data_IF_577540330028
#
_entry.id   IF_577540330028
#
_cell.length_a   1.000
_cell.length_b   1.000
_cell.length_c   1.000
_cell.angle_alpha   90.00
_cell.angle_beta   90.00
_cell.angle_gamma   90.00
#
_symmetry.space_group_name_H-M   'P 1'
#
loop_
_entity.id
_entity.type
_entity.pdbx_description
1 polymer ?
#
# COMPACT_ATOMS: atom_id res chain seq x y z
N UNK A 1 43.83 -15.02 51.45
CA UNK A 1 43.53 -13.73 50.85
C UNK A 1 42.28 -13.70 50.00
N UNK A 2 41.36 -14.73 49.61
CA UNK A 2 39.84 -14.64 48.63
C UNK A 2 39.13 -14.58 49.71
N UNK A 3 39.03 -14.95 51.38
CA UNK A 3 37.81 -14.80 52.35
C UNK A 3 37.50 -13.21 52.74
N UNK A 4 38.46 -12.81 52.87
CA UNK A 4 38.68 -10.96 53.20
C UNK A 4 38.03 -10.13 52.48
N UNK A 5 38.47 -10.43 51.07
CA UNK A 5 37.92 -9.66 50.11
C UNK A 5 36.53 -9.99 49.16
N UNK A 6 35.81 -10.59 49.65
CA UNK A 6 34.17 -11.39 49.74
C UNK A 6 33.43 -10.33 51.19
N UNK A 7 34.09 -10.57 52.63
CA UNK A 7 33.70 -9.84 53.34
C UNK A 7 33.37 -8.29 53.02
N UNK A 8 34.81 -7.99 52.16
CA UNK A 8 34.50 -6.30 52.12
C UNK A 8 33.73 -5.86 50.94
N UNK A 9 32.96 -6.92 50.34
CA UNK A 9 32.42 -5.91 49.18
C UNK A 9 30.87 -6.08 49.65
N UNK A 10 30.66 -7.67 50.59
CA UNK A 10 29.15 -7.41 51.01
C UNK A 10 29.28 -6.50 51.88
N UNK A 11 29.70 -5.82 52.83
CA UNK A 11 29.79 -5.00 53.74
C UNK A 11 29.53 -3.39 52.74
N UNK A 12 30.74 -3.16 52.06
CA UNK A 12 29.99 -2.25 50.68
C UNK A 12 28.86 -2.28 50.43
N UNK A 13 28.29 -3.03 49.75
CA UNK A 13 27.30 -3.17 49.06
C UNK A 13 26.02 -2.90 49.97
N UNK A 14 26.16 -3.27 51.52
CA UNK A 14 24.99 -2.81 52.47
C UNK A 14 25.17 -1.16 52.82
N UNK A 15 26.10 -0.71 52.52
CA UNK A 15 26.21 0.99 52.83
C UNK A 15 26.02 1.91 51.94
N UNK A 16 25.84 1.20 50.86
CA UNK A 16 24.97 2.52 49.81
C UNK A 16 23.97 1.52 49.89
N UNK A 17 22.83 3.55 50.71
CA UNK A 17 21.35 3.01 49.83
C UNK A 17 20.99 4.07 48.65
N UNK A 18 21.43 3.05 47.24
CA UNK A 18 21.07 3.13 46.77
C UNK A 18 19.33 3.46 46.81
N UNK A 19 18.48 4.37 46.86
CA UNK A 19 17.00 3.81 47.41
C UNK A 19 16.48 3.16 46.09
N UNK A 20 15.84 2.63 46.35
CA UNK A 20 15.45 1.04 45.49
C UNK A 20 14.25 1.89 44.95
N UNK A 21 14.09 2.88 44.52
CA UNK A 21 13.33 3.71 43.42
C UNK A 21 14.21 4.38 42.46
N UNK A 22 15.58 4.30 42.94
CA UNK A 22 16.98 5.08 41.66
C UNK A 22 17.24 3.54 40.88
N UNK A 23 17.18 2.79 41.43
CA UNK A 23 16.91 1.18 40.70
C UNK A 23 15.75 0.81 39.86
N UNK A 24 15.11 1.02 40.38
CA UNK A 24 13.23 1.11 39.80
C UNK A 24 13.24 1.67 38.56
N UNK A 25 13.57 3.33 38.70
CA UNK A 25 13.45 4.33 37.76
C UNK A 25 14.71 3.98 36.62
N UNK A 26 15.92 3.36 37.22
CA UNK A 26 16.83 3.10 35.43
C UNK A 26 16.02 2.03 35.41
N UNK A 27 15.55 0.86 35.29
CA UNK A 27 14.86 -0.41 34.93
C UNK A 27 13.81 0.18 33.91
N UNK A 28 12.84 1.53 34.58
CA UNK A 28 11.55 1.47 33.76
C UNK A 28 12.16 2.57 32.92
N UNK A 29 13.45 3.63 32.49
CA UNK A 29 13.52 4.40 31.42
C UNK A 29 14.24 3.32 30.72
N UNK A 30 15.22 2.26 30.93
CA UNK A 30 15.60 1.45 30.12
C UNK A 30 14.67 1.03 29.09
N UNK A 31 13.10 0.01 29.97
CA UNK A 31 11.93 -0.69 29.22
C UNK A 31 11.27 0.67 28.14
N UNK A 32 11.25 1.61 28.60
CA UNK A 32 10.59 2.63 27.94
C UNK A 32 11.55 3.22 26.65
N UNK A 33 12.75 3.20 26.87
CA UNK A 33 13.76 3.24 25.31
C UNK A 33 13.41 2.22 24.99
N UNK A 34 13.72 1.28 25.43
CA UNK A 34 13.19 -0.42 24.19
C UNK A 34 12.29 -0.96 23.62
N UNK A 35 10.93 0.14 24.35
CA UNK A 35 9.77 0.54 23.75
C UNK A 35 9.54 0.74 22.65
N UNK A 36 10.30 2.48 22.92
CA UNK A 36 10.73 3.36 22.03
C UNK A 36 11.24 2.63 20.47
N UNK A 37 12.46 2.52 20.76
CA UNK A 37 13.44 2.03 19.86
C UNK A 37 12.56 0.73 19.33
N UNK A 38 11.43 -0.18 19.69
CA UNK A 38 10.62 -1.12 18.89
C UNK A 38 9.84 -0.76 18.16
N UNK A 39 9.61 0.58 18.64
CA UNK A 39 8.11 1.50 18.10
C UNK A 39 8.95 2.32 16.57
N UNK A 40 9.97 2.35 16.65
CA UNK A 40 11.22 3.13 15.44
C UNK A 40 11.56 1.85 15.14
N UNK A 41 11.95 0.81 15.24
CA UNK A 41 12.19 -0.03 14.19
C UNK A 41 10.88 -0.48 13.44
N UNK A 42 9.87 -0.73 14.31
CA UNK A 42 8.83 -1.00 13.60
C UNK A 42 8.03 -0.34 12.57
N UNK A 43 8.34 1.21 13.15
CA UNK A 43 8.03 2.42 11.76
C UNK A 43 8.92 2.24 10.13
N UNK A 44 10.07 2.04 10.60
CA UNK A 44 10.98 1.81 9.90
C UNK A 44 10.64 1.00 8.64
N UNK A 45 10.93 -0.27 9.58
CA UNK A 45 10.29 -1.78 8.82
C UNK A 45 9.08 -1.84 8.10
N UNK A 46 8.14 -0.71 8.54
CA UNK A 46 6.54 -0.17 7.65
C UNK A 46 6.99 0.78 6.74
N UNK A 47 8.22 1.26 6.31
CA UNK A 47 8.81 2.56 5.49
C UNK A 47 9.39 1.02 4.06
N UNK A 48 9.94 0.02 4.25
CA UNK A 48 10.13 -1.01 3.21
C UNK A 48 9.02 -1.87 3.18
N UNK A 49 8.04 -1.28 2.39
CA UNK A 49 7.29 -2.49 1.78
C UNK A 49 8.54 -2.34 0.13
N UNK A 50 8.69 -3.36 0.14
CA UNK A 50 9.31 -3.66 -1.44
C UNK A 50 8.61 -2.99 -2.52
N UNK A 51 8.89 -2.05 -2.92
CA UNK A 51 7.80 -1.70 -4.08
C UNK A 51 8.90 -2.22 -5.05
N UNK A 52 7.31 -3.21 -6.08
CA UNK A 52 8.12 -3.92 -6.87
C UNK A 52 7.87 -2.77 -7.80
N UNK A 53 9.03 -2.58 -8.32
CA UNK A 53 9.58 -1.09 -9.52
C UNK A 53 9.72 -2.40 -10.41
N UNK A 54 8.14 -2.20 -11.17
CA UNK A 54 8.15 -2.81 -12.45
C UNK A 54 8.84 -1.44 -13.73
N UNK A 55 10.15 -1.41 -14.06
CA UNK A 55 10.89 -0.33 -14.62
C UNK A 55 10.02 0.18 -15.68
N UNK A 56 9.24 -0.38 -16.35
CA UNK A 56 8.18 -0.41 -17.12
C UNK A 56 7.48 0.98 -16.99
N UNK A 57 7.51 1.39 -15.73
CA UNK A 57 6.76 2.82 -15.42
C UNK A 57 7.95 3.97 -14.68
N UNK A 58 9.26 3.81 -15.47
CA UNK A 58 9.90 4.63 -15.22
C UNK A 58 10.18 5.83 -16.14
N UNK A 59 10.96 6.91 -15.53
CA UNK A 59 10.59 8.55 -16.46
C UNK A 59 11.71 8.24 -17.45
N UNK A 60 12.92 7.22 -17.51
CA UNK A 60 13.69 6.70 -18.67
C UNK A 60 13.38 6.51 -19.72
N UNK A 61 12.26 5.19 -19.69
CA UNK A 61 11.61 4.51 -20.45
C UNK A 61 10.23 5.37 -21.19
N UNK A 62 9.51 6.04 -20.66
CA UNK A 62 8.99 7.25 -21.26
C UNK A 62 9.58 8.15 -22.11
N UNK A 63 10.70 8.77 -21.64
CA UNK A 63 11.64 9.94 -22.25
C UNK A 63 11.83 9.16 -23.60
N UNK A 64 12.37 7.84 -23.50
CA UNK A 64 13.05 7.05 -24.82
C UNK A 64 11.24 7.05 -25.92
N UNK A 65 10.54 6.46 -25.06
CA UNK A 65 9.42 6.52 -26.11
C UNK A 65 8.92 8.24 -26.81
N UNK A 66 8.72 8.81 -25.84
CA UNK A 66 8.93 10.31 -26.31
C UNK A 66 9.21 10.87 -27.42
N UNK A 67 10.66 10.56 -26.95
CA UNK A 67 11.94 10.56 -28.17
C UNK A 67 11.75 10.39 -29.49
N UNK A 68 10.70 9.19 -29.67
CA UNK A 68 10.77 8.68 -30.83
C UNK A 68 9.72 8.98 -31.46
N UNK A 69 8.82 9.99 -31.28
CA UNK A 69 7.90 10.71 -31.98
C UNK A 69 8.46 11.90 -32.64
N UNK A 70 7.86 12.41 -33.63
CA UNK A 70 7.52 13.71 -33.94
C UNK A 70 7.58 14.65 -33.17
N UNK A 71 8.50 15.75 -33.00
CA UNK A 71 8.35 16.83 -32.02
C UNK A 71 7.01 17.62 -32.02
N UNK A 72 6.19 17.60 -32.88
CA UNK A 72 5.01 17.92 -32.82
C UNK A 72 3.51 17.59 -32.73
N UNK A 73 4.04 15.95 -32.34
CA UNK A 73 3.26 15.03 -31.95
C UNK A 73 3.61 14.45 -30.38
N UNK A 74 4.50 14.92 -29.76
CA UNK A 74 5.62 14.68 -28.29
C UNK A 74 4.39 15.38 -27.24
N UNK A 75 3.58 16.64 -27.78
CA UNK A 75 2.89 17.63 -26.61
C UNK A 75 2.26 16.87 -26.42
N UNK A 76 1.22 16.17 -27.42
CA UNK A 76 -0.19 15.17 -27.30
C UNK A 76 0.02 13.82 -26.36
N UNK A 77 1.31 13.40 -26.64
CA UNK A 77 1.49 11.86 -25.41
C UNK A 77 2.23 12.85 -24.13
N UNK A 78 2.50 13.71 -24.10
CA UNK A 78 3.45 14.23 -22.72
C UNK A 78 1.97 14.88 -22.15
N UNK A 79 0.90 15.76 -22.26
CA UNK A 79 -0.57 15.66 -21.42
C UNK A 79 -1.00 14.43 -21.50
N UNK A 80 -1.04 13.03 -21.76
CA UNK A 80 -1.69 12.12 -21.59
C UNK A 80 -0.99 11.44 -20.50
N UNK A 81 0.56 11.71 -20.83
CA UNK A 81 1.52 11.25 -19.36
C UNK A 81 1.50 11.90 -18.07
N UNK A 82 0.91 13.33 -18.23
CA UNK A 82 1.43 14.16 -17.08
C UNK A 82 -0.13 14.04 -16.29
N UNK A 83 -1.48 13.85 -17.03
CA UNK A 83 -2.60 13.11 -16.43
C UNK A 83 -2.26 12.09 -15.61
N UNK A 84 -1.69 10.99 -16.02
CA UNK A 84 -1.36 9.92 -15.50
C UNK A 84 -0.09 10.42 -13.94
N UNK A 85 0.49 11.07 -14.52
CA UNK A 85 1.44 11.39 -13.16
C UNK A 85 0.23 12.09 -11.89
N UNK A 86 -0.56 13.41 -12.52
CA UNK A 86 -1.69 13.56 -11.35
C UNK A 86 -2.29 12.67 -11.10
N UNK A 87 -2.81 11.65 -11.65
CA UNK A 87 -3.58 10.50 -11.27
C UNK A 87 -2.90 9.52 -9.89
N UNK A 88 -1.84 9.55 -10.80
CA UNK A 88 -0.62 8.64 -9.75
C UNK A 88 -0.36 9.82 -8.09
N UNK A 89 0.02 10.56 -8.72
CA UNK A 89 -0.23 11.63 -7.12
C UNK A 89 -1.29 11.49 -6.17
N UNK A 90 -2.71 12.11 -6.86
CA UNK A 90 -4.12 11.60 -6.10
C UNK A 90 -4.06 10.44 -5.57
N UNK A 91 -3.67 9.67 -6.23
CA UNK A 91 -3.81 8.03 -5.72
C UNK A 91 -2.66 8.03 -4.62
N UNK A 92 -1.94 8.36 -4.24
CA UNK A 92 -0.62 8.65 -3.61
C UNK A 92 -1.10 9.81 -2.11
N UNK A 93 -2.10 10.56 -2.69
CA UNK A 93 -2.47 11.55 -1.44
C UNK A 93 -3.76 10.99 -0.80
N UNK A 94 -4.72 9.85 -2.07
CA UNK A 94 -5.84 9.04 -1.04
C UNK A 94 -5.73 8.93 0.07
N UNK A 95 -4.33 8.15 0.74
CA UNK A 95 -4.91 7.58 2.07
C UNK A 95 -5.14 8.07 3.17
N UNK A 96 -4.94 9.23 3.13
CA UNK A 96 -5.49 10.19 4.38
C UNK A 96 -7.14 10.40 4.39
N UNK A 97 -7.72 10.77 2.92
CA UNK A 97 -8.76 10.80 2.75
C UNK A 97 -9.90 9.42 2.72
N UNK A 98 -9.28 7.80 2.71
CA UNK A 98 -9.79 6.59 2.51
C UNK A 98 -10.22 6.39 4.15
N UNK A 99 -9.17 7.10 5.31
CA UNK A 99 -9.58 6.90 6.67
C UNK A 99 -10.50 7.96 7.15
N UNK A 100 -11.44 8.89 6.35
CA UNK A 100 -11.77 9.84 6.29
C UNK A 100 -13.54 9.35 6.09
N UNK A 101 -13.61 8.51 5.78
CA UNK A 101 -14.88 7.72 4.73
C UNK A 101 -15.91 9.00 3.72
N UNK A 102 -14.97 8.86 2.79
CA UNK A 102 -14.98 9.70 2.03
C UNK A 102 -15.45 8.66 0.60
N UNK A 103 -16.82 8.43 0.75
CA UNK A 103 -17.21 7.70 -0.74
C UNK A 103 -17.10 8.84 -2.33
N UNK A 104 -17.01 9.69 -1.85
CA UNK A 104 -16.80 10.72 -2.94
C UNK A 104 -15.17 10.54 -3.46
N UNK A 105 -14.18 10.72 -2.85
CA UNK A 105 -12.67 10.10 -3.17
C UNK A 105 -12.62 8.93 -3.91
N UNK A 106 -13.39 7.92 -3.76
CA UNK A 106 -13.62 6.67 -4.26
C UNK A 106 -13.52 6.67 -5.60
N UNK A 107 -15.17 7.24 -5.45
CA UNK A 107 -15.89 7.60 -6.67
C UNK A 107 -15.20 8.52 -7.74
N UNK A 108 -14.37 9.24 -6.94
CA UNK A 108 -13.58 10.09 -7.94
C UNK A 108 -12.47 9.65 -8.75
N UNK A 109 -11.83 8.13 -7.95
CA UNK A 109 -11.04 7.74 -8.30
C UNK A 109 -11.58 7.03 -9.51
N UNK A 110 -12.91 6.46 -9.18
CA UNK A 110 -13.23 5.47 -10.20
C UNK A 110 -13.59 6.28 -11.44
N UNK A 111 -14.10 7.50 -11.31
CA UNK A 111 -14.15 8.16 -12.52
C UNK A 111 -13.00 8.21 -13.30
N UNK A 112 -12.01 8.70 -12.25
CA UNK A 112 -10.29 9.08 -13.34
C UNK A 112 -10.32 7.67 -13.86
N UNK A 113 -10.27 6.78 -13.10
CA UNK A 113 -10.06 5.54 -14.18
C UNK A 113 -11.01 5.13 -15.15
N UNK A 114 -11.95 5.42 -15.25
CA UNK A 114 -12.86 5.06 -16.30
C UNK A 114 -12.59 5.87 -17.36
N UNK A 115 -12.53 7.30 -16.87
CA UNK A 115 -11.91 8.16 -18.36
C UNK A 115 -10.92 7.74 -19.10
N UNK A 116 -9.23 7.32 -18.03
CA UNK A 116 -8.42 7.14 -18.61
C UNK A 116 -8.58 5.93 -19.42
N UNK A 117 -9.39 4.81 -19.10
CA UNK A 117 -9.47 3.38 -19.84
C UNK A 117 -10.47 4.20 -21.35
N UNK A 118 -11.11 5.15 -21.09
CA UNK A 118 -11.67 5.59 -22.77
C UNK A 118 -10.69 6.33 -23.47
N UNK A 119 -10.20 6.88 -23.17
CA UNK A 119 -8.56 7.56 -23.52
C UNK A 119 -8.15 7.21 -24.30
N UNK A 120 -7.79 6.03 -23.26
CA UNK A 120 -6.42 4.90 -24.19
C UNK A 120 -7.53 4.06 -25.19
N UNK A 121 -8.90 3.56 -25.04
CA UNK A 121 -9.35 3.09 -26.50
C UNK A 121 -9.70 3.87 -26.82
N UNK A 122 -9.83 4.96 -27.05
CA UNK A 122 -10.14 5.79 -28.02
C UNK A 122 -8.63 5.94 -29.01
N UNK A 123 -7.66 6.35 -28.16
CA UNK A 123 -6.38 6.69 -29.16
C UNK A 123 -5.83 5.26 -29.73
N UNK A 124 -6.02 4.47 -28.84
CA UNK A 124 -5.98 2.64 -29.43
C UNK A 124 -6.54 3.06 -30.74
N UNK A 125 -7.92 2.81 -31.18
CA UNK A 125 -8.78 2.46 -32.18
C UNK A 125 -8.41 3.23 -32.89
N UNK A 126 -7.86 4.83 -32.80
CA UNK A 126 -7.41 5.40 -33.80
C UNK A 126 -6.22 5.24 -34.37
N UNK A 127 -5.21 4.72 -33.51
CA UNK A 127 -3.43 4.74 -33.52
C UNK A 127 -3.54 2.98 -34.47
N UNK A 128 -3.95 2.25 -33.81
CA UNK A 128 -4.74 0.77 -34.85
C UNK A 128 -4.78 1.17 -36.17
N UNK A 129 -5.98 1.79 -36.34
CA UNK A 129 -6.85 2.18 -38.04
C UNK A 129 -5.33 2.95 -38.58
N UNK A 130 -4.29 3.93 -38.39
CA UNK A 130 -3.31 4.27 -38.87
C UNK A 130 -2.25 3.73 -38.89
N UNK A 131 -2.18 2.28 -38.63
CA UNK A 131 -1.01 1.72 -38.26
C UNK A 131 0.08 2.14 -38.20
N UNK A 132 0.03 3.03 -36.88
CA UNK A 132 1.59 4.25 -36.66
C UNK A 132 2.03 2.98 -35.26
N UNK A 133 3.73 2.41 -35.75
CA UNK A 133 4.41 1.91 -34.51
C UNK A 133 4.56 2.52 -33.50
N UNK A 134 5.03 3.65 -33.08
CA UNK A 134 5.43 4.22 -32.36
C UNK A 134 3.87 4.59 -31.28
N UNK A 135 3.36 5.41 -32.00
CA UNK A 135 1.77 6.00 -31.30
C UNK A 135 1.01 4.52 -30.32
N UNK A 136 1.33 3.23 -31.46
CA UNK A 136 0.88 2.12 -30.31
C UNK A 136 1.61 1.79 -29.76
N UNK A 137 3.09 1.78 -29.29
CA UNK A 137 3.55 1.75 -28.55
C UNK A 137 3.57 2.89 -27.20
N UNK A 138 3.24 4.06 -27.51
CA UNK A 138 2.51 5.04 -26.76
C UNK A 138 1.20 4.60 -25.98
N UNK A 139 0.03 4.15 -26.44
CA UNK A 139 -1.02 4.18 -25.97
C UNK A 139 -0.65 2.64 -25.37
N UNK A 140 0.44 1.95 -25.65
CA UNK A 140 0.46 0.58 -24.97
C UNK A 140 0.78 0.92 -23.78
N UNK A 141 2.22 1.79 -23.46
CA UNK A 141 2.99 2.20 -22.26
C UNK A 141 1.65 2.85 -21.49
N UNK A 142 0.69 3.97 -22.04
CA UNK A 142 -0.02 4.87 -21.28
C UNK A 142 -1.00 3.58 -20.27
N UNK A 143 -1.57 2.31 -21.46
CA UNK A 143 -2.57 1.13 -20.60
C UNK A 143 -1.71 0.45 -19.70
N UNK A 144 -0.29 0.27 -19.63
CA UNK A 144 0.80 -0.51 -18.60
C UNK A 144 0.49 0.30 -17.57
N UNK A 145 1.01 1.47 -17.75
CA UNK A 145 1.02 2.56 -16.31
C UNK A 145 0.18 2.94 -15.47
N UNK A 146 -1.63 2.72 -16.34
CA UNK A 146 -2.83 2.48 -15.43
C UNK A 146 -3.00 1.49 -14.47
N UNK A 147 -2.72 0.69 -15.33
CA UNK A 147 -2.70 -1.05 -14.55
C UNK A 147 -2.25 -1.01 -13.65
N UNK A 148 -0.77 -0.28 -13.41
CA UNK A 148 0.51 -0.24 -11.99
C UNK A 148 -0.52 0.78 -11.11
N UNK A 149 -0.80 1.77 -12.00
CA UNK A 149 -1.73 2.81 -10.99
C UNK A 149 -2.77 2.33 -10.21
N UNK A 150 -3.81 1.19 -10.70
CA UNK A 150 -4.91 1.08 -10.18
C UNK A 150 -4.65 -0.19 -9.09
N UNK A 151 -3.18 -1.05 -9.54
CA UNK A 151 -2.87 -1.86 -8.52
C UNK A 151 -2.29 -1.33 -7.46
N UNK A 152 -1.60 -0.44 -7.30
CA UNK A 152 -1.41 0.50 -5.96
C UNK A 152 -2.29 0.81 -5.11
N UNK A 153 -3.62 1.36 -5.92
CA UNK A 153 -4.93 1.35 -4.89
C UNK A 153 -5.36 0.72 -4.78
N UNK A 154 -5.54 -0.56 -5.22
CA UNK A 154 -6.07 -1.93 -4.77
C UNK A 154 -5.37 -2.35 -3.39
N UNK A 155 -4.10 -1.74 -3.75
CA UNK A 155 -2.96 -2.38 -2.62
C UNK A 155 -3.12 -1.38 -1.33
N UNK A 156 -3.40 -0.08 -1.13
CA UNK A 156 -4.04 0.54 -0.60
C UNK A 156 -5.18 0.24 0.13
N UNK A 157 -6.34 0.02 -0.58
CA UNK A 157 -7.68 -0.28 -0.10
C UNK A 157 -7.13 -1.84 0.89
N UNK A 158 -6.88 -2.69 0.19
CA UNK A 158 -6.23 -4.11 0.71
C UNK A 158 -5.86 -3.44 2.40
N UNK A 159 -4.65 -3.09 1.89
CA UNK A 159 -4.04 -2.36 3.36
C UNK A 159 -4.81 -2.13 4.67
N UNK A 160 -5.82 -1.00 4.39
CA UNK A 160 -7.15 -0.57 5.09
C UNK A 160 -8.16 -1.50 5.11
N UNK A 161 -8.24 -2.74 4.42
CA UNK A 161 -9.25 -3.63 5.17
C UNK A 161 -8.53 -4.71 6.03
N UNK A 162 -7.14 -5.23 5.80
CA UNK A 162 -6.43 -5.66 6.46
C UNK A 162 -6.52 -5.02 7.95
N UNK A 163 -6.28 -4.17 7.89
CA UNK A 163 -6.10 -2.84 9.42
C UNK A 163 -7.64 -3.57 9.92
N UNK A 164 -8.54 -2.87 9.38
CA UNK A 164 -9.95 -3.19 9.78
C UNK A 164 -10.28 -4.29 10.36
N UNK A 165 -10.00 -5.57 9.87
CA UNK A 165 -9.54 -6.64 10.20
C UNK A 165 -9.28 -7.62 11.03
N UNK A 166 -8.16 -6.90 11.78
CA UNK A 166 -7.13 -7.37 13.02
C UNK A 166 -7.68 -6.15 14.13
N UNK A 167 -8.42 -4.81 13.91
CA UNK A 167 -9.13 -4.22 15.07
C UNK A 167 -10.33 -4.70 14.58
N UNK A 168 -11.43 -5.11 14.57
CA UNK A 168 -12.09 -6.12 14.30
C UNK A 168 -11.94 -7.76 15.43
N UNK A 169 -10.78 -8.41 15.22
CA UNK A 169 -10.14 -9.46 16.02
C UNK A 169 -9.94 -9.11 17.24
N UNK A 170 -9.11 -7.58 17.54
CA UNK A 170 -8.86 -7.53 18.85
C UNK A 170 -10.05 -6.93 20.13
N UNK A 171 -10.92 -6.23 18.75
CA UNK A 171 -12.14 -5.93 20.10
C UNK A 171 -13.12 -7.36 20.04
N UNK A 172 -13.07 -8.06 19.26
CA UNK A 172 -13.77 -9.42 19.89
C UNK A 172 -13.46 -10.31 20.77
N UNK A 173 -11.93 -10.48 21.01
CA UNK A 173 -10.91 -10.72 22.25
C UNK A 173 -11.46 -9.87 23.81
N UNK A 174 -11.19 -8.41 23.38
CA UNK A 174 -12.04 -7.78 24.58
C UNK A 174 -13.33 -7.61 24.92
N UNK A 175 -14.24 -7.96 24.25
CA UNK A 175 -15.67 -8.27 24.46
C UNK A 175 -15.84 -9.47 25.17
N UNK A 176 -14.97 -10.86 24.76
CA UNK A 176 -15.22 -11.92 25.08
C UNK A 176 -14.39 -11.63 26.87
N UNK A 177 -13.51 -10.79 26.95
CA UNK A 177 -12.95 -11.00 28.22
C UNK A 177 -13.84 -10.20 29.18
N UNK A 178 -14.44 -9.21 28.80
CA UNK A 178 -15.36 -7.95 29.49
C UNK A 178 -16.91 -9.14 29.54
N UNK A 179 -17.11 -9.78 28.53
CA UNK A 179 -18.29 -11.15 29.46
C UNK A 179 -17.82 -11.79 30.08
N UNK A 180 -16.71 -12.41 30.30
CA UNK A 180 -16.14 -13.23 31.68
C UNK A 180 -16.32 -12.21 32.96
N UNK A 181 -15.76 -10.77 32.72
CA UNK A 181 -16.08 -10.54 33.84
C UNK A 181 -17.21 -10.07 34.57
N UNK A 182 -18.21 -9.33 33.62
CA UNK A 182 -19.60 -9.35 33.77
C UNK A 182 -20.00 -10.38 34.65
N UNK A 183 -19.56 -11.75 34.24
CA UNK A 183 -20.42 -13.09 34.97
C UNK A 183 -19.84 -12.84 36.35
N UNK A 184 -18.67 -12.92 36.73
CA UNK A 184 -17.80 -13.02 37.76
C UNK A 184 -17.95 -11.73 38.42
N UNK A 185 -18.49 -10.48 38.28
CA UNK A 185 -18.76 -8.76 38.82
C UNK A 185 -19.97 -9.02 39.17
N UNK A 186 -20.00 -8.25 40.16
CA UNK A 186 -21.04 -7.71 41.19
C UNK A 186 -21.41 -5.96 41.19
N UNK A 187 -22.62 -5.54 41.51
CA UNK A 187 -22.52 -4.32 41.97
C UNK A 187 -22.26 -3.32 41.03
N UNK A 188 -21.14 -2.26 41.60
CA UNK A 188 -20.76 -1.15 40.64
C UNK A 188 -19.46 -1.99 39.13
N UNK A 189 -19.15 -2.88 39.78
CA UNK A 189 -17.79 -3.50 38.96
C UNK A 189 -18.64 -3.53 37.59
N UNK A 190 -19.86 -4.72 38.09
CA UNK A 190 -20.47 -5.28 37.21
C UNK A 190 -20.72 -3.90 36.16
N UNK A 191 -21.58 -3.20 36.89
CA UNK A 191 -22.20 -2.03 35.40
C UNK A 191 -21.29 -1.23 35.02
N UNK A 192 -19.97 -0.87 35.66
CA UNK A 192 -18.81 -0.50 34.54
C UNK A 192 -18.13 -1.36 33.59
N UNK A 193 -18.60 -2.60 34.08
CA UNK A 193 -18.11 -3.32 32.53
C UNK A 193 -19.25 -3.82 31.51
N UNK A 194 -20.02 -3.92 32.12
CA UNK A 194 -21.34 -3.77 30.87
C UNK A 194 -21.66 -2.38 29.87
N UNK A 195 -21.32 -1.16 30.61
CA UNK A 195 -21.11 0.02 29.75
C UNK A 195 -19.59 -0.18 28.71
N UNK A 196 -18.62 -0.43 29.20
CA UNK A 196 -17.51 -0.68 28.50
C UNK A 196 -17.92 -1.93 27.14
N UNK A 197 -18.33 -2.85 27.79
CA UNK A 197 -18.65 -3.53 26.85
C UNK A 197 -19.84 -3.54 25.66
N UNK A 198 -20.94 -2.70 26.19
CA UNK A 198 -22.00 -2.00 24.73
C UNK A 198 -20.85 -0.82 24.61
N UNK A 199 -19.93 0.08 24.65
CA UNK A 199 -19.63 0.92 23.89
C UNK A 199 -18.38 0.02 23.14
N UNK A 200 -17.70 -0.97 23.10
CA UNK A 200 -17.17 -1.72 22.28
C UNK A 200 -17.24 -2.74 21.33
N UNK A 201 -18.89 -3.58 21.59
CA UNK A 201 -19.63 -3.84 20.65
C UNK A 201 -20.12 -2.72 19.98
N UNK A 202 -21.03 -1.87 19.86
CA UNK A 202 -20.93 -0.81 19.29
C UNK A 202 -19.95 -0.04 18.40
N UNK A 203 -18.64 0.02 18.84
CA UNK A 203 -16.94 0.19 17.75
C UNK A 203 -17.27 -0.97 16.93
N UNK A 204 -17.11 -2.26 17.67
CA UNK A 204 -16.52 -3.17 16.65
C UNK A 204 -17.79 -3.31 15.19
N UNK A 205 -19.09 -3.40 15.81
CA UNK A 205 -20.08 -3.79 14.63
C UNK A 205 -20.14 -2.57 13.46
N UNK A 206 -19.54 -0.92 13.95
CA UNK A 206 -19.36 0.29 13.16
C UNK A 206 -18.25 -0.19 11.90
N UNK A 207 -16.75 -1.11 12.50
CA UNK A 207 -15.75 -1.22 12.48
C UNK A 207 -16.15 -2.58 10.89
N UNK A 208 -16.90 -3.45 11.83
CA UNK A 208 -17.32 -4.51 10.51
C UNK A 208 -17.78 -4.24 9.54
N UNK A 209 -18.62 -3.45 9.93
CA UNK A 209 -19.46 -2.89 8.11
C UNK A 209 -18.35 -2.03 7.36
N UNK A 210 -17.87 -1.36 7.75
CA UNK A 210 -16.38 -0.60 7.11
C UNK A 210 -15.59 -1.57 6.31
N UNK A 211 -15.11 -2.84 7.38
CA UNK A 211 -14.28 -3.64 6.81
C UNK A 211 -14.80 -4.45 5.55
N UNK A 212 -16.07 -4.52 5.81
CA UNK A 212 -16.89 -5.25 4.07
C UNK A 212 -17.09 -4.45 3.02
N UNK A 213 -17.25 -3.06 3.26
CA UNK A 213 -16.75 -2.38 2.23
C UNK A 213 -15.84 -2.27 1.28
N UNK A 214 -14.90 -2.05 2.49
CA UNK A 214 -13.35 -2.27 1.86
C UNK A 214 -13.11 -3.13 1.05
N UNK A 215 -13.31 -4.60 1.64
CA UNK A 215 -13.09 -5.94 1.08
C UNK A 215 -14.23 -6.12 0.11
N UNK A 216 -14.73 -5.30 -0.22
CA UNK A 216 -15.90 -5.58 -1.84
C UNK A 216 -15.12 -4.74 -2.52
N UNK A 217 -14.61 -3.54 -2.41
CA UNK A 217 -13.64 -2.71 -2.58
C UNK A 217 -12.53 -3.27 -3.63
N UNK A 218 -12.01 -3.85 -2.57
CA UNK A 218 -10.81 -4.72 -2.75
C UNK A 218 -10.95 -5.41 -4.37
N UNK A 219 -12.07 -6.40 -3.93
CA UNK A 219 -12.49 -7.64 -5.06
C UNK A 219 -12.72 -6.49 -6.15
N UNK A 220 -13.35 -5.42 -6.19
CA UNK A 220 -13.44 -4.45 -7.92
C UNK A 220 -13.00 -3.96 -7.79
N UNK A 221 -11.47 -3.57 -7.16
CA UNK A 221 -10.38 -3.17 -8.14
C UNK A 221 -9.53 -4.45 -8.38
N UNK A 222 -9.30 -5.49 -7.99
CA UNK A 222 -8.41 -6.77 -8.42
C UNK A 222 -9.32 -6.98 -9.68
N UNK A 223 -10.56 -6.76 -9.90
CA UNK A 223 -11.01 -7.06 -11.24
C UNK A 223 -10.71 -6.18 -12.39
N UNK A 224 -10.68 -4.53 -11.66
CA UNK A 224 -10.37 -3.41 -13.12
C UNK A 224 -8.56 -3.94 -13.27
N UNK A 225 -7.65 -4.30 -12.48
CA UNK A 225 -6.73 -4.73 -12.44
C UNK A 225 -6.65 -5.70 -13.37
N UNK A 226 -7.03 -6.73 -13.12
CA UNK A 226 -6.85 -8.48 -14.26
C UNK A 226 -7.99 -7.70 -15.64
N UNK A 227 -8.72 -6.66 -15.72
CA UNK A 227 -9.35 -6.49 -17.22
C UNK A 227 -7.77 -5.43 -17.90
N UNK A 228 -7.48 -4.62 -17.11
CA UNK A 228 -6.42 -3.52 -17.71
C UNK A 228 -5.25 -4.44 -18.11
N UNK A 229 -5.36 -5.14 -17.53
CA UNK A 229 -3.74 -5.99 -17.51
C UNK A 229 -3.94 -6.93 -18.99
N UNK A 230 -5.41 -7.26 -19.12
CA UNK A 230 -5.58 -8.15 -20.08
C UNK A 230 -5.82 -7.30 -21.41
N UNK A 231 -6.07 -6.21 -21.21
CA UNK A 231 -6.14 -5.33 -22.15
C UNK A 231 -4.90 -4.83 -22.43
N UNK A 232 -4.19 -4.25 -21.71
CA UNK A 232 -2.18 -3.69 -22.20
C UNK A 232 -1.39 -5.07 -22.56
N UNK A 233 -2.04 -6.13 -22.45
CA UNK A 233 -1.23 -8.06 -23.34
C UNK A 233 -2.10 -7.65 -24.45
N UNK A 234 -3.18 -7.70 -24.93
CA UNK A 234 -3.69 -7.51 -26.05
C UNK A 234 -2.95 -6.08 -27.56
N UNK A 235 -3.04 -5.44 -26.55
CA UNK A 235 -2.03 -3.80 -27.14
C UNK A 235 -1.01 -4.46 -27.31
N UNK A 236 -0.42 -5.07 -26.84
CA UNK A 236 1.51 -5.60 -27.04
C UNK A 236 1.00 -6.77 -27.92
N UNK A 237 0.51 -7.62 -27.53
CA UNK A 237 0.29 -9.04 -28.88
C UNK A 237 0.14 -8.17 -30.25
N UNK A 238 -1.03 -7.31 -29.84
CA UNK A 238 -1.11 -6.54 -31.48
C UNK A 238 0.38 -5.70 -32.30
N UNK A 239 0.86 -5.35 -31.60
CA UNK A 239 2.14 -4.27 -31.88
C UNK A 239 3.07 -5.38 -32.38
N UNK A 240 3.52 -6.55 -31.70
CA UNK A 240 4.21 -7.55 -32.39
C UNK A 240 3.94 -8.46 -33.61
N UNK A 241 2.34 -8.85 -33.34
CA UNK A 241 1.89 -9.08 -34.93
C UNK A 241 1.91 -8.46 -35.92
N UNK A 242 1.64 -6.61 -35.83
CA UNK A 242 1.39 -6.17 -36.68
C UNK A 242 2.20 -5.27 -37.70
N UNK A 243 3.44 -5.37 -37.01
CA UNK A 243 4.17 -4.28 -37.42
C UNK A 243 5.55 -4.99 -38.14
N UNK A 244 6.08 -6.16 -38.04
CA UNK A 244 6.76 -6.76 -39.01
C UNK A 244 7.89 -6.74 -37.83
N UNK A 245 9.23 -7.19 -38.42
CA UNK A 245 10.10 -6.88 -38.20
C UNK A 245 10.92 -5.96 -36.75
N UNK A 246 10.28 -4.82 -36.50
CA UNK A 246 10.27 -3.63 -35.56
C UNK A 246 9.54 -3.91 -34.37
N UNK A 247 8.36 -4.73 -34.92
CA UNK A 247 7.47 -5.06 -34.26
C UNK A 247 7.92 -6.26 -33.17
N UNK A 248 8.10 -7.29 -33.39
CA UNK A 248 9.17 -8.16 -33.26
C UNK A 248 10.22 -8.02 -32.04
N UNK A 249 11.28 -6.70 -32.84
CA UNK A 249 12.31 -6.51 -31.97
C UNK A 249 11.92 -5.43 -31.04
N UNK A 250 11.06 -5.18 -30.71
CA UNK A 250 10.42 -4.18 -29.50
C UNK A 250 9.90 -5.07 -28.36
N UNK A 251 9.28 -6.52 -28.93
CA UNK A 251 8.56 -7.45 -28.41
C UNK A 251 9.67 -8.17 -27.25
N UNK A 252 10.68 -8.49 -28.13
CA UNK A 252 11.92 -9.36 -27.79
C UNK A 252 12.70 -8.19 -26.28
N UNK A 253 12.88 -6.96 -26.85
CA UNK A 253 13.27 -5.88 -25.94
C UNK A 253 12.67 -5.69 -24.48
N UNK A 254 11.03 -5.94 -24.86
CA UNK A 254 10.64 -5.99 -23.75
C UNK A 254 10.59 -7.14 -22.43
N UNK A 255 10.81 -8.46 -23.10
CA UNK A 255 11.33 -9.56 -22.57
C UNK A 255 12.53 -9.63 -21.79
N UNK A 256 13.23 -9.19 -22.61
CA UNK A 256 14.62 -8.67 -22.05
C UNK A 256 14.93 -7.78 -20.62
N UNK A 257 14.02 -6.65 -20.72
CA UNK A 257 14.31 -5.80 -19.37
C UNK A 257 13.31 -6.64 -18.40
N UNK A 258 12.50 -7.23 -18.93
CA UNK A 258 11.74 -7.93 -17.76
C UNK A 258 12.35 -8.97 -17.48
N UNK A 259 13.50 -9.87 -17.61
CA UNK A 259 14.53 -10.74 -17.05
C UNK A 259 15.68 -10.22 -16.65
N UNK A 260 16.02 -8.66 -16.97
CA UNK A 260 17.14 -8.11 -16.29
C UNK A 260 16.80 -7.58 -14.60
N UNK A 261 15.44 -7.00 -14.83
CA UNK A 261 14.61 -6.74 -13.48
C UNK A 261 14.28 -7.98 -12.76
N UNK A 262 14.66 -9.08 -13.17
CA UNK A 262 14.19 -10.58 -12.04
C UNK A 262 15.79 -10.57 -11.87
N UNK A 263 16.70 -10.00 -12.21
CA UNK A 263 18.48 -10.82 -11.83
C UNK A 263 18.86 -9.83 -10.95
N UNK A 264 17.84 -8.71 -11.19
CA UNK A 264 19.10 -7.45 -9.91
C UNK A 264 18.07 -7.12 -8.54
N UNK A 265 16.97 -8.06 -8.86
CA UNK A 265 16.31 -7.87 -7.09
C UNK A 265 16.77 -9.28 -6.42
#
# INVERSE_FOLDING_TARGET
>A
MMATLKADLLNILKKLPIPFFLAITIVAIVLIMIIIHSIIKSRKKRGTTHRIKSDFGERSYRKEILNSLPEAEQLDFSNLYSRLDEFQSFVSHGKRQLELQQAEAIDSIDRKIQDSQNQIRNKWNYQKKKRNFYHCICVHYASFTLADSIKREQENIRDVYVRYKMECDQLSKQINYLSQQIESSNGRQKYEYMQQHKAIYKKRQRLSKLKNVFAARNAQYLKKVKEQNAYTKKCREYIISNFGAKGRAWGQRLERRKADLIASD
#
